data_IF_362621696692
#
_entry.id   IF_362621696692
#
_cell.length_a   1.000
_cell.length_b   1.000
_cell.length_c   1.000
_cell.angle_alpha   90.00
_cell.angle_beta   90.00
_cell.angle_gamma   90.00
#
_symmetry.space_group_name_H-M   'P 1'
#
loop_
_entity.id
_entity.type
_entity.pdbx_description
1 polymer ?
#
# COMPACT_ATOMS: atom_id res chain seq x y z
N UNK A 1 -1.50 -14.90 -31.23
CA UNK A 1 -0.42 -15.90 -30.75
C UNK A 1 -0.79 -16.37 -29.22
N UNK A 2 -1.72 -17.44 -28.39
CA UNK A 2 -1.42 -17.36 -27.20
C UNK A 2 -0.23 -17.69 -26.82
N UNK A 3 0.01 -16.42 -25.53
CA UNK A 3 0.95 -16.56 -24.56
C UNK A 3 1.31 -18.19 -24.43
N UNK A 4 2.43 -18.73 -24.63
CA UNK A 4 3.41 -19.21 -23.68
C UNK A 4 3.50 -18.81 -22.23
N UNK A 5 2.70 -20.06 -21.63
CA UNK A 5 2.47 -19.73 -19.92
C UNK A 5 3.53 -19.61 -19.55
N UNK A 6 4.42 -18.74 -19.62
CA UNK A 6 5.30 -18.04 -18.38
C UNK A 6 3.99 -17.13 -17.04
N UNK A 7 3.57 -18.25 -16.49
CA UNK A 7 3.00 -17.82 -15.38
C UNK A 7 4.09 -18.38 -14.14
N UNK A 8 5.14 -17.90 -14.08
CA UNK A 8 6.44 -17.61 -13.35
C UNK A 8 5.32 -17.57 -12.19
N UNK A 9 4.68 -18.04 -11.16
CA UNK A 9 4.23 -17.73 -10.18
C UNK A 9 5.28 -17.81 -9.12
N UNK A 10 5.47 -17.09 -8.27
CA UNK A 10 6.92 -17.16 -7.74
C UNK A 10 7.09 -18.09 -6.92
N UNK A 11 7.76 -18.62 -6.51
CA UNK A 11 8.42 -20.17 -5.70
C UNK A 11 8.31 -19.74 -4.08
N UNK A 12 7.46 -20.76 -3.35
CA UNK A 12 7.61 -20.22 -1.93
C UNK A 12 8.51 -19.99 -1.36
N UNK A 13 10.23 -19.93 -1.75
CA UNK A 13 10.91 -19.49 -0.85
C UNK A 13 10.98 -17.52 -1.49
N UNK A 14 11.04 -17.40 -2.91
CA UNK A 14 10.98 -15.93 -3.64
C UNK A 14 9.36 -15.18 -2.83
N UNK A 15 8.44 -15.38 -2.13
CA UNK A 15 7.41 -15.11 -1.44
C UNK A 15 7.60 -15.03 -0.02
N UNK A 16 8.22 -16.07 0.65
CA UNK A 16 8.71 -15.76 2.06
C UNK A 16 10.07 -14.52 1.77
N UNK A 17 10.90 -14.66 1.06
CA UNK A 17 12.06 -13.48 1.24
C UNK A 17 11.61 -12.33 0.48
N UNK A 18 10.83 -12.37 -0.10
CA UNK A 18 10.13 -10.72 -0.41
C UNK A 18 9.35 -10.21 0.81
N UNK A 19 8.51 -10.79 1.34
CA UNK A 19 8.01 -10.77 2.71
C UNK A 19 8.65 -10.08 3.72
N UNK A 20 9.46 -10.71 3.84
CA UNK A 20 10.89 -10.39 4.96
C UNK A 20 11.42 -9.26 5.05
N UNK A 21 12.01 -9.21 3.66
CA UNK A 21 12.85 -7.62 2.92
C UNK A 21 11.67 -6.32 3.06
N UNK A 22 10.40 -7.00 2.85
CA UNK A 22 9.59 -5.40 3.02
C UNK A 22 9.32 -5.24 4.56
N UNK A 23 9.23 -6.18 5.52
CA UNK A 23 9.02 -6.11 7.13
C UNK A 23 10.19 -5.62 6.89
N UNK A 24 11.78 -5.86 6.91
CA UNK A 24 13.31 -5.46 6.97
C UNK A 24 12.79 -3.97 7.01
N UNK A 25 12.79 -3.56 5.95
CA UNK A 25 12.34 -2.19 5.36
C UNK A 25 11.21 -1.36 6.51
N UNK A 26 10.24 -1.87 6.89
CA UNK A 26 9.52 -1.17 7.94
C UNK A 26 10.63 -1.22 9.23
N UNK A 27 11.33 -2.27 9.79
CA UNK A 27 11.95 -2.24 11.17
C UNK A 27 13.04 -1.39 11.00
N UNK A 28 13.35 -0.91 9.92
CA UNK A 28 14.84 0.03 9.74
C UNK A 28 14.08 1.37 10.28
N UNK A 29 12.64 1.77 10.45
CA UNK A 29 12.48 3.05 10.90
C UNK A 29 12.57 2.86 12.48
N UNK A 30 12.14 1.52 13.05
CA UNK A 30 12.13 1.43 14.35
C UNK A 30 12.44 0.03 14.80
N UNK A 31 13.96 -0.63 15.03
CA UNK A 31 14.50 -1.70 15.11
C UNK A 31 13.88 -2.76 16.03
N UNK A 32 13.62 -2.03 17.05
CA UNK A 32 13.68 -2.98 18.17
C UNK A 32 12.28 -3.43 18.32
N UNK A 33 11.04 -2.54 17.54
CA UNK A 33 10.11 -2.74 17.31
C UNK A 33 9.35 -4.17 16.70
N UNK A 34 8.28 -4.68 17.35
CA UNK A 34 7.71 -6.25 17.01
C UNK A 34 6.75 -5.85 15.52
N UNK A 35 7.15 -6.21 14.44
CA UNK A 35 6.15 -6.20 13.32
C UNK A 35 5.37 -7.47 12.81
N UNK A 36 3.87 -7.28 14.02
CA UNK A 36 3.11 -8.31 14.16
C UNK A 36 2.55 -8.48 12.91
N UNK A 37 2.34 -8.22 11.47
CA UNK A 37 1.67 -8.45 10.70
C UNK A 37 0.78 -9.48 10.95
N UNK A 38 0.61 -10.14 11.32
CA UNK A 38 -0.01 -12.08 10.96
C UNK A 38 -0.15 -12.53 9.65
N UNK A 39 -1.31 -13.60 9.29
CA UNK A 39 -1.72 -13.88 8.17
C UNK A 39 -2.06 -12.97 6.80
N UNK A 40 -0.87 -12.47 5.90
CA UNK A 40 -1.76 -11.94 4.36
C UNK A 40 -2.80 -12.52 3.14
N UNK A 41 -3.09 -11.54 3.44
CA UNK A 41 -4.22 -12.45 2.03
C UNK A 41 -3.49 -13.36 0.85
N UNK A 42 -4.20 -13.90 0.46
CA UNK A 42 -3.46 -15.03 -0.44
C UNK A 42 -3.56 -14.24 -2.03
N UNK A 43 -2.39 -14.29 -2.53
CA UNK A 43 -2.10 -13.44 -3.67
C UNK A 43 -1.24 -14.55 -4.75
N UNK A 44 -1.10 -14.30 -5.67
CA UNK A 44 0.03 -14.93 -6.62
C UNK A 44 0.91 -13.83 -6.91
N UNK A 45 1.01 -12.36 -6.67
CA UNK A 45 1.80 -11.77 -7.13
C UNK A 45 2.95 -11.64 -6.23
N UNK A 46 2.89 -11.89 -4.68
CA UNK A 46 4.11 -12.12 -4.16
C UNK A 46 5.30 -12.42 -4.25
N UNK A 47 6.23 -12.05 -4.73
CA UNK A 47 7.75 -11.83 -5.02
C UNK A 47 8.01 -11.75 -6.23
N UNK A 48 6.53 -11.57 -7.12
CA UNK A 48 6.78 -11.46 -8.90
C UNK A 48 7.65 -10.26 -8.95
N UNK A 49 8.29 -10.41 -10.09
CA UNK A 49 9.36 -8.78 -10.74
C UNK A 49 8.86 -7.83 -11.21
N UNK A 50 7.17 -7.91 -11.59
CA UNK A 50 6.36 -7.15 -12.53
C UNK A 50 5.92 -5.99 -11.41
N UNK A 51 4.93 -5.12 -11.89
CA UNK A 51 4.32 -4.02 -11.49
C UNK A 51 3.69 -4.91 -10.07
N UNK A 52 2.80 -6.05 -10.16
CA UNK A 52 1.77 -6.31 -9.02
C UNK A 52 2.59 -7.14 -7.80
N UNK A 53 3.73 -7.59 -8.40
CA UNK A 53 4.50 -7.99 -7.27
C UNK A 53 5.07 -7.25 -6.75
N UNK A 54 5.93 -5.79 -7.21
CA UNK A 54 5.94 -4.45 -6.33
C UNK A 54 5.07 -3.98 -6.05
N UNK A 55 4.09 -3.57 -6.17
CA UNK A 55 2.78 -3.06 -5.83
C UNK A 55 2.45 -4.19 -3.98
N UNK A 56 2.77 -5.39 -4.07
CA UNK A 56 2.71 -6.22 -2.72
C UNK A 56 3.26 -6.46 -2.20
N UNK A 57 4.93 -6.06 -2.41
CA UNK A 57 6.20 -5.34 -1.51
C UNK A 57 5.89 -4.37 -1.18
N UNK A 58 5.03 -3.13 -1.51
CA UNK A 58 4.67 -2.05 -0.60
C UNK A 58 3.74 -2.66 0.64
N UNK A 59 2.87 -3.12 0.36
CA UNK A 59 1.57 -3.59 0.99
C UNK A 59 2.07 -4.18 1.96
N UNK A 60 2.80 -5.20 2.11
CA UNK A 60 3.73 -6.04 3.37
C UNK A 60 4.57 -5.12 3.86
N UNK A 61 5.11 -4.06 3.25
CA UNK A 61 5.73 -3.20 4.33
C UNK A 61 4.49 -2.08 4.64
N UNK A 62 3.75 -1.87 4.31
CA UNK A 62 2.81 -0.78 5.00
C UNK A 62 1.95 -1.72 5.96
N UNK A 63 1.69 -2.94 5.91
CA UNK A 63 0.98 -3.92 6.83
C UNK A 63 2.51 -3.48 8.09
N UNK A 64 3.51 -3.95 7.82
CA UNK A 64 4.82 -4.09 9.14
C UNK A 64 4.66 -2.51 9.22
N UNK A 65 4.50 -1.62 8.94
CA UNK A 65 3.91 0.27 9.55
C UNK A 65 2.90 0.06 10.24
N UNK A 66 2.08 -0.45 10.01
CA UNK A 66 0.96 -0.35 10.34
C UNK A 66 0.43 -1.25 11.94
N UNK A 67 1.22 -2.37 11.77
CA UNK A 67 1.73 -3.29 12.99
C UNK A 67 2.46 -2.92 14.08
N UNK A 68 3.51 -2.20 13.93
CA UNK A 68 4.73 -1.72 14.46
C UNK A 68 4.27 0.09 15.04
N UNK A 69 3.08 0.43 14.81
CA UNK A 69 2.25 1.74 15.24
C UNK A 69 1.54 1.65 16.43
N UNK A 70 1.18 0.12 16.31
CA UNK A 70 -0.21 -0.83 17.43
C UNK A 70 0.87 -0.96 18.64
N UNK A 71 2.37 -1.06 18.47
CA UNK A 71 3.42 -1.46 19.39
C UNK A 71 3.61 -0.47 20.16
N UNK A 72 3.80 1.43 19.68
CA UNK A 72 4.00 2.32 20.31
C UNK A 72 3.12 2.26 21.66
N UNK A 73 3.70 3.21 22.38
CA UNK A 73 2.54 3.74 23.28
C UNK A 73 2.77 5.65 23.11
N UNK A 74 1.42 6.23 23.80
CA UNK A 74 1.35 7.71 24.19
C UNK A 74 2.12 8.15 22.84
N UNK A 75 2.75 9.84 22.95
CA UNK A 75 3.72 10.00 22.13
C UNK A 75 4.92 10.14 21.74
N UNK A 76 5.15 8.64 21.96
CA UNK A 76 6.68 8.36 21.66
C UNK A 76 7.31 8.31 19.83
N UNK A 77 8.60 8.87 20.20
CA UNK A 77 9.66 9.41 19.19
C UNK A 77 9.66 8.15 17.88
N UNK A 78 8.96 6.58 18.16
CA UNK A 78 8.92 5.79 17.19
C UNK A 78 7.56 5.72 16.74
N UNK A 79 6.60 6.52 17.35
CA UNK A 79 5.13 6.43 16.90
C UNK A 79 4.93 7.46 15.71
N UNK A 80 5.91 8.88 16.10
CA UNK A 80 5.95 9.82 15.10
C UNK A 80 6.62 9.29 13.82
N UNK A 81 7.87 9.12 13.89
CA UNK A 81 8.73 8.52 13.09
C UNK A 81 7.61 7.17 11.94
N UNK A 82 7.44 6.62 12.70
CA UNK A 82 6.38 5.58 11.97
C UNK A 82 5.36 5.89 11.53
N UNK A 83 4.34 6.97 12.12
CA UNK A 83 3.02 7.00 11.62
C UNK A 83 3.61 8.26 10.38
N UNK A 84 4.92 9.26 10.00
CA UNK A 84 5.53 10.03 9.36
C UNK A 84 5.59 9.31 8.10
N UNK A 85 6.70 8.27 8.37
CA UNK A 85 6.81 7.33 7.21
C UNK A 85 5.47 6.35 6.49
N UNK A 86 4.58 5.92 7.29
CA UNK A 86 3.55 5.00 7.14
C UNK A 86 2.57 6.70 6.56
N UNK A 87 2.41 7.57 6.36
CA UNK A 87 1.90 8.78 5.66
C UNK A 87 2.71 8.81 3.98
N UNK A 88 4.17 9.00 4.09
CA UNK A 88 4.52 9.30 2.82
C UNK A 88 4.36 8.40 2.29
N UNK A 89 4.69 6.80 2.48
CA UNK A 89 4.78 5.53 1.61
C UNK A 89 2.62 5.45 1.43
N UNK A 90 2.00 5.54 1.74
CA UNK A 90 1.04 5.45 1.52
C UNK A 90 0.31 6.93 0.20
N UNK A 91 0.67 7.63 0.83
CA UNK A 91 0.26 8.88 0.05
C UNK A 91 1.25 8.74 -2.04
N UNK A 92 2.61 8.62 -1.55
CA UNK A 92 3.74 7.89 -2.81
C UNK A 92 2.66 7.03 -3.54
N UNK A 93 2.63 5.77 -2.96
CA UNK A 93 1.63 4.24 -3.34
C UNK A 93 0.38 4.89 -4.00
N UNK A 94 -0.62 5.34 -3.50
CA UNK A 94 -1.69 5.46 -4.10
C UNK A 94 -1.30 6.35 -5.58
N UNK A 95 -0.74 7.58 -4.84
CA UNK A 95 -0.65 8.50 -6.42
C UNK A 95 0.25 7.78 -7.65
N UNK A 96 1.65 7.02 -7.49
CA UNK A 96 1.74 6.38 -7.72
C UNK A 96 1.44 5.33 -9.20
N UNK A 97 0.38 4.70 -8.10
CA UNK A 97 -0.72 3.59 -8.94
C UNK A 97 -2.00 4.16 -9.84
N UNK A 98 -2.48 4.91 -9.20
CA UNK A 98 -3.34 5.94 -9.89
C UNK A 98 -2.42 6.11 -11.31
N UNK A 99 -1.04 6.36 -11.29
CA UNK A 99 -0.56 7.40 -12.40
C UNK A 99 0.26 6.26 -13.68
N UNK A 100 0.13 4.91 -12.82
CA UNK A 100 1.10 3.87 -13.58
C UNK A 100 -0.17 2.48 -14.46
N UNK A 101 -0.70 2.20 -12.89
CA UNK A 101 -1.90 0.91 -12.84
C UNK A 101 -3.16 1.30 -13.49
N UNK A 102 -4.00 2.62 -12.92
CA UNK A 102 -5.24 2.98 -13.34
C UNK A 102 -5.43 3.72 -14.45
N UNK A 103 -4.22 4.41 -14.83
CA UNK A 103 -4.33 5.65 -15.88
C UNK A 103 -3.86 4.72 -17.57
N UNK A 104 -3.66 3.42 -17.21
CA UNK A 104 -2.71 2.40 -18.34
C UNK A 104 -3.89 1.28 -18.54
N UNK A 105 -4.62 0.62 -17.22
CA UNK A 105 -5.28 -0.38 -17.62
C UNK A 105 -6.53 -0.14 -18.94
N UNK A 106 -6.55 -1.26 -20.05
CA UNK A 106 -7.97 -1.21 -20.97
C UNK A 106 -8.63 -0.65 -20.33
N UNK A 107 -9.50 0.34 -21.20
CA UNK A 107 -10.51 0.95 -20.40
C UNK A 107 -12.05 -0.05 -20.94
N UNK A 108 -12.87 -0.63 -20.05
CA UNK A 108 -13.46 -1.60 -20.10
C UNK A 108 -14.56 -1.75 -19.12
N UNK A 109 -15.93 -2.03 -18.99
CA UNK A 109 -16.70 -1.52 -17.90
C UNK A 109 -15.90 -2.20 -15.98
N UNK A 110 -15.37 -2.97 -16.46
CA UNK A 110 -14.87 -3.80 -14.94
C UNK A 110 -13.88 -3.03 -14.33
N UNK A 111 -12.60 -2.98 -15.11
CA UNK A 111 -11.42 -2.06 -14.70
C UNK A 111 -11.80 -0.76 -14.78
N UNK A 112 -12.79 -0.50 -15.23
CA UNK A 112 -13.32 1.45 -14.90
C UNK A 112 -13.74 1.54 -13.87
N UNK A 113 -14.75 0.46 -13.39
CA UNK A 113 -15.07 0.27 -11.67
C UNK A 113 -14.09 0.19 -11.05
N UNK A 114 -13.38 -0.67 -11.24
CA UNK A 114 -12.09 -1.23 -10.33
C UNK A 114 -11.44 0.40 -10.01
N UNK A 115 -10.70 0.65 -11.12
CA UNK A 115 -10.27 2.16 -11.14
C UNK A 115 -10.93 3.27 -10.29
N UNK A 116 -12.29 3.78 -10.51
CA UNK A 116 -13.44 4.70 -9.48
C UNK A 116 -13.13 4.27 -8.51
N UNK A 117 -13.31 3.03 -7.86
CA UNK A 117 -13.39 2.59 -6.40
C UNK A 117 -11.98 2.30 -5.08
N UNK A 118 -10.96 2.45 -5.90
CA UNK A 118 -9.54 2.46 -5.46
C UNK A 118 -9.41 3.86 -5.46
N UNK A 119 -9.38 4.61 -6.37
CA UNK A 119 -9.09 5.71 -6.20
C UNK A 119 -10.06 6.89 -5.50
N UNK A 120 -11.21 6.70 -5.26
CA UNK A 120 -12.07 6.87 -4.54
C UNK A 120 -11.53 6.63 -2.74
N UNK A 121 -11.49 5.09 -2.55
CA UNK A 121 -10.27 4.77 -1.10
C UNK A 121 -9.35 5.55 -0.85
N UNK A 122 -8.56 5.63 -1.95
CA UNK A 122 -7.45 6.47 -1.82
C UNK A 122 -7.55 7.55 -1.12
N UNK A 123 -8.49 8.68 -1.81
CA UNK A 123 -8.76 9.61 -1.11
C UNK A 123 -9.38 10.01 0.26
N UNK A 124 -10.07 8.50 0.96
CA UNK A 124 -10.55 8.41 1.99
C UNK A 124 -9.67 7.79 3.15
N UNK A 125 -8.74 6.92 2.37
CA UNK A 125 -7.27 7.00 3.39
C UNK A 125 -6.48 8.08 3.56
N UNK A 126 -6.47 9.17 2.75
CA UNK A 126 -5.71 10.77 2.59
C UNK A 126 -6.38 11.43 3.72
N UNK A 127 -7.56 11.35 3.75
CA UNK A 127 -8.42 12.10 4.84
C UNK A 127 -8.50 11.19 6.32
N UNK A 128 -8.26 10.21 6.19
CA UNK A 128 -8.09 9.58 7.78
C UNK A 128 -6.64 10.01 8.12
N UNK A 129 -6.30 9.80 7.54
CA UNK A 129 -4.11 10.05 7.49
C UNK A 129 -4.74 11.74 8.37
N UNK A 130 -5.15 12.48 7.34
CA UNK A 130 -4.76 13.42 7.78
C UNK A 130 -5.50 14.20 8.86
N UNK A 131 -6.77 13.55 9.34
CA UNK A 131 -7.32 13.31 10.77
C UNK A 131 -6.42 13.27 12.13
N UNK A 132 -5.59 12.37 11.60
CA UNK A 132 -5.04 11.28 12.27
C UNK A 132 -3.84 12.29 12.79
N UNK A 133 -3.32 13.50 11.55
CA UNK A 133 -1.98 14.07 11.74
C UNK A 133 -2.17 15.19 12.55
N UNK A 134 -3.70 15.76 12.35
CA UNK A 134 -4.41 16.91 13.14
C UNK A 134 -5.09 16.69 15.32
N UNK A 135 -4.59 15.22 15.11
CA UNK A 135 -5.00 14.89 16.66
C UNK A 135 -3.52 14.55 17.23
N UNK A 136 -3.69 14.54 18.82
CA UNK A 136 -2.83 14.50 19.84
C UNK A 136 -3.14 13.11 19.86
N UNK A 137 -1.62 12.81 19.10
CA UNK A 137 -1.16 11.11 19.11
C UNK A 137 -0.90 10.69 20.77
N UNK A 138 -1.01 10.93 21.61
CA UNK A 138 -1.01 10.82 22.86
C UNK A 138 -2.47 10.60 23.60
N UNK A 139 -3.27 11.36 22.55
CA UNK A 139 -4.80 11.32 23.44
C UNK A 139 -4.93 10.01 23.11
N UNK A 140 -6.08 9.10 23.94
CA UNK A 140 -6.75 8.14 24.16
C UNK A 140 -7.50 7.77 22.59
N UNK A 141 -7.99 8.82 22.36
CA UNK A 141 -8.87 8.80 20.95
C UNK A 141 -7.95 8.43 19.81
N UNK A 142 -6.69 8.64 19.40
CA UNK A 142 -5.84 8.32 18.37
C UNK A 142 -6.19 6.93 18.11
N UNK A 143 -5.75 6.11 18.87
CA UNK A 143 -5.61 4.50 18.50
C UNK A 143 -7.11 4.32 18.57
N UNK A 144 -8.29 4.38 18.49
CA UNK A 144 -9.29 4.13 17.87
C UNK A 144 -9.66 4.70 16.40
N UNK A 145 -8.90 5.51 16.24
CA UNK A 145 -9.00 6.25 14.75
C UNK A 145 -7.87 5.91 14.24
N UNK A 146 -6.60 5.29 14.79
CA UNK A 146 -5.56 4.60 13.71
C UNK A 146 -6.28 3.36 13.50
N UNK A 147 -7.23 2.37 14.44
CA UNK A 147 -7.65 1.36 14.37
C UNK A 147 -8.94 2.03 13.14
N UNK A 148 -9.01 2.57 12.81
CA UNK A 148 -10.37 2.60 11.62
C UNK A 148 -9.58 3.05 10.43
N UNK A 149 -8.69 3.65 9.83
CA UNK A 149 -7.40 3.89 9.13
C UNK A 149 -6.85 2.32 9.02
N UNK A 150 -6.28 1.47 9.74
CA UNK A 150 -5.91 0.47 9.20
C UNK A 150 -7.03 -0.64 8.84
N UNK A 151 -8.19 -0.42 9.53
CA UNK A 151 -9.22 -1.51 8.88
C UNK A 151 -9.81 -0.76 7.39
N UNK A 152 -9.51 -0.25 6.94
CA UNK A 152 -9.97 0.93 5.85
C UNK A 152 -8.88 0.68 4.51
N UNK A 153 -7.05 0.66 5.00
CA UNK A 153 -6.31 0.92 4.38
C UNK A 153 -6.46 -1.13 4.38
N UNK A 154 -6.50 -2.06 5.14
CA UNK A 154 -6.25 -3.44 4.89
C UNK A 154 -7.38 -3.72 4.06
N UNK A 155 -8.71 -3.34 4.30
CA UNK A 155 -9.65 -3.38 3.67
C UNK A 155 -9.30 -3.39 1.89
N UNK A 156 -8.75 -2.24 1.62
CA UNK A 156 -8.25 -2.03 0.08
C UNK A 156 -7.33 -2.45 -0.65
N UNK A 157 -6.14 -2.55 0.44
CA UNK A 157 -5.24 -3.49 -0.62
C UNK A 157 -5.44 -5.40 -0.34
N UNK A 158 -6.49 -5.70 -0.04
CA UNK A 158 -6.81 -7.27 -0.30
C UNK A 158 -7.18 -7.19 -1.09
N UNK A 159 -8.43 -6.22 -1.52
CA UNK A 159 -9.80 -6.06 -2.68
C UNK A 159 -8.90 -5.69 -4.10
N UNK A 160 -7.57 -4.90 -4.04
CA UNK A 160 -6.71 -5.12 -4.98
C UNK A 160 -5.52 -6.24 -4.51
N UNK A 161 -5.25 -6.79 -3.99
CA UNK A 161 -4.24 -8.07 -4.62
C UNK A 161 -5.25 -9.41 -4.46
N UNK A 162 -6.55 -9.24 -4.75
CA UNK A 162 -7.60 -10.69 -4.99
C UNK A 162 -8.20 -10.63 -5.58
N UNK A 163 -8.69 -9.53 -6.34
CA UNK A 163 -9.56 -9.39 -7.08
C UNK A 163 -8.89 -8.03 -8.59
N UNK A 164 -8.62 -6.97 -8.06
CA UNK A 164 -8.68 -5.87 -8.65
C UNK A 164 -7.25 -6.02 -9.87
N UNK A 165 -6.25 -6.61 -8.94
CA UNK A 165 -5.14 -6.76 -10.20
C UNK A 165 -5.36 -7.94 -10.65
N UNK A 166 -6.10 -9.04 -10.21
CA UNK A 166 -6.21 -10.12 -10.92
C UNK A 166 -6.74 -9.83 -12.53
N UNK A 167 -7.84 -8.94 -12.44
CA UNK A 167 -8.91 -8.85 -13.03
C UNK A 167 -7.77 -7.82 -13.97
N UNK A 168 -7.23 -6.66 -14.00
CA UNK A 168 -6.29 -6.07 -14.69
C UNK A 168 -5.20 -6.64 -15.35
N UNK A 169 -4.69 -7.90 -14.63
CA UNK A 169 -3.30 -8.61 -15.25
C UNK A 169 -3.74 -9.32 -16.70
N UNK A 170 -5.36 -9.62 -16.88
CA UNK A 170 -5.36 -10.56 -17.60
C UNK A 170 -5.75 -9.94 -19.41
N UNK A 171 -5.41 -8.44 -19.00
CA UNK A 171 -5.82 -7.45 -20.43
C UNK A 171 -4.56 -6.99 -20.48
N UNK A 172 -3.08 -7.21 -19.96
CA UNK A 172 -1.59 -6.56 -20.00
C UNK A 172 -0.73 -7.43 -20.33
N UNK A 173 0.16 -6.58 -21.46
CA UNK A 173 0.97 -7.48 -21.93
C UNK A 173 2.52 -7.35 -21.28
N UNK A 174 3.53 -8.01 -21.61
CA UNK A 174 5.04 -8.07 -20.65
C UNK A 174 5.76 -6.32 -20.97
N UNK A 175 5.02 -5.65 -22.78
CA UNK A 175 5.56 -4.26 -22.26
C UNK A 175 4.87 -3.20 -21.26
N UNK A 176 3.03 -3.52 -21.43
CA UNK A 176 2.77 -2.92 -20.39
C UNK A 176 2.87 -2.88 -19.18
N UNK A 177 3.72 -4.20 -18.44
CA UNK A 177 3.66 -4.73 -17.30
C UNK A 177 5.35 -3.72 -16.74
N UNK A 178 5.55 -3.90 -18.29
CA UNK A 178 7.30 -3.64 -17.80
C UNK A 178 7.19 -1.98 -18.21
N UNK A 179 6.76 -0.78 -18.67
CA UNK A 179 6.20 -0.06 -18.89
C UNK A 179 5.54 0.42 -17.38
N UNK A 180 4.29 0.27 -16.88
CA UNK A 180 3.95 0.54 -15.79
C UNK A 180 4.86 0.09 -14.90
N UNK A 181 5.63 -0.46 -14.31
CA UNK A 181 6.80 -0.93 -13.33
C UNK A 181 7.57 0.23 -13.11
N UNK A 182 7.71 0.88 -14.97
CA UNK A 182 9.22 1.94 -14.64
C UNK A 182 8.34 3.07 -14.10
N UNK A 183 7.04 3.84 -14.76
CA UNK A 183 6.16 4.73 -14.25
C UNK A 183 5.92 4.86 -12.61
N UNK A 184 5.27 3.27 -11.89
CA UNK A 184 5.58 3.48 -10.57
C UNK A 184 6.19 3.73 -9.65
N UNK A 185 8.17 3.60 -10.09
CA UNK A 185 8.65 3.57 -9.45
C UNK A 185 9.54 4.96 -9.45
N UNK A 186 9.05 5.58 -10.71
CA UNK A 186 9.40 6.82 -11.07
C UNK A 186 8.45 7.95 -10.14
N UNK A 187 7.35 7.63 -10.42
CA UNK A 187 6.00 8.54 -9.47
C UNK A 187 6.35 8.04 -8.41
N UNK A 188 6.60 6.69 -7.52
CA UNK A 188 6.29 6.56 -5.93
C UNK A 188 7.72 7.52 -5.64
N UNK A 189 8.97 7.60 -6.21
CA UNK A 189 9.97 8.39 -5.69
C UNK A 189 9.58 9.87 -5.47
N UNK A 190 8.92 10.21 -6.79
CA UNK A 190 8.96 11.68 -6.90
C UNK A 190 7.44 12.09 -5.52
N UNK A 191 7.00 11.12 -5.79
CA UNK A 191 5.71 11.79 -4.63
C UNK A 191 6.01 11.41 -3.25
N UNK A 192 6.89 10.48 -3.03
CA UNK A 192 7.44 10.52 -1.64
C UNK A 192 8.42 11.56 -1.32
N UNK A 193 8.91 12.17 -2.15
CA UNK A 193 9.68 12.99 -1.85
C UNK A 193 8.64 14.38 -1.63
N UNK A 194 7.63 14.79 -2.04
CA UNK A 194 6.74 15.93 -2.32
C UNK A 194 5.62 15.41 -1.34
N UNK A 195 5.59 14.13 -0.71
CA UNK A 195 4.56 14.28 0.32
C UNK A 195 4.82 15.25 1.37
N UNK A 196 3.63 15.88 1.65
CA UNK A 196 3.27 16.71 2.70
C UNK A 196 2.63 15.81 4.21
N UNK A 197 2.29 15.76 5.02
CA UNK A 197 1.73 15.76 6.24
C UNK A 197 0.81 16.72 6.66
N UNK A 198 -0.75 16.78 5.77
CA UNK A 198 -1.64 17.68 5.94
C UNK A 198 -2.50 17.58 7.38
N UNK A 199 -2.43 19.12 8.24
CA UNK A 199 -3.62 18.87 9.58
C UNK A 199 -4.99 19.07 9.10
N UNK A 200 -5.47 17.79 8.99
CA UNK A 200 -7.36 18.46 8.76
C UNK A 200 -7.93 17.64 9.76
N UNK A 201 -8.65 18.15 10.74
CA UNK A 201 -9.94 17.51 11.16
C UNK A 201 -10.99 16.98 10.39
N UNK A 202 -11.31 15.59 10.47
CA UNK A 202 -12.23 14.97 9.62
C UNK A 202 -13.66 15.37 10.97
N UNK A 203 -14.12 16.23 10.56
CA UNK A 203 -15.77 16.26 11.30
C UNK A 203 -16.82 15.32 10.64
N UNK A 204 -17.30 14.67 11.73
CA UNK A 204 -18.33 13.36 11.29
C UNK A 204 -19.67 14.29 10.62
N UNK A 205 -20.05 14.05 9.43
CA UNK A 205 -21.35 14.85 8.56
C UNK A 205 -22.69 14.26 9.51
#
# INVERSE_FOLDING_TARGET
MPRDALQTTSRPSQTREAKALAVAKAKAIAPDLAARIGSTPKTTFRGDPDIFGRLVEDHDRHRALLAMIEETQGDSDDRRALFEELTRELKAHAAAEEQALWSSVPRDPETTDFARHAIAEHKEIDDLLADLAARDMGGSGWLLRFAALKAEYLHHIREEEQEQFVAAEQNLSPNDLRHMRRVFEQRKKAEKAAAKIEKKIRLKA
#
